data_IF_709421896900
#
_entry.id   IF_709421896900
#
_cell.length_a   1.000
_cell.length_b   1.000
_cell.length_c   1.000
_cell.angle_alpha   90.00
_cell.angle_beta   90.00
_cell.angle_gamma   90.00
#
_symmetry.space_group_name_H-M   'P 1'
#
loop_
_entity.id
_entity.type
_entity.pdbx_description
1 polymer ?
#
# COMPACT_ATOMS: atom_id res chain seq x y z
N UNK A 1 14.86 -11.35 5.34
CA UNK A 1 14.20 -9.48 5.46
C UNK A 1 14.96 -9.06 4.10
N UNK A 2 16.76 -8.99 4.35
CA UNK A 2 17.52 -8.39 3.33
C UNK A 2 17.12 -8.93 1.79
N UNK A 3 16.63 -10.28 1.98
CA UNK A 3 16.42 -10.87 0.20
C UNK A 3 14.69 -10.39 -0.02
N UNK A 4 13.63 -10.68 0.85
CA UNK A 4 12.60 -10.18 0.59
C UNK A 4 13.14 -8.61 -0.19
N UNK A 5 13.75 -7.84 0.76
CA UNK A 5 13.73 -5.86 0.47
C UNK A 5 14.29 -5.85 -0.93
N UNK A 6 15.43 -6.57 -1.04
CA UNK A 6 16.16 -6.64 -2.54
C UNK A 6 15.35 -7.05 -3.64
N UNK A 7 14.13 -8.09 -3.55
CA UNK A 7 13.87 -8.01 -4.96
C UNK A 7 12.36 -7.35 -4.95
N UNK A 8 12.08 -6.62 -4.06
CA UNK A 8 11.00 -5.25 -4.30
C UNK A 8 11.63 -4.41 -4.52
N UNK A 9 12.97 -4.16 -3.99
CA UNK A 9 13.76 -3.04 -5.01
C UNK A 9 14.16 -3.06 -5.87
N UNK A 10 14.65 -4.29 -6.32
CA UNK A 10 14.41 -4.59 -7.79
C UNK A 10 13.42 -4.58 -8.74
N UNK A 11 12.33 -5.01 -8.18
CA UNK A 11 10.88 -4.81 -8.93
C UNK A 11 10.82 -3.29 -8.91
N UNK A 12 10.81 -2.56 -8.05
CA UNK A 12 10.23 -1.35 -8.13
C UNK A 12 11.25 0.05 -9.12
N UNK A 13 12.49 -0.77 -9.06
CA UNK A 13 13.50 -0.65 -10.11
C UNK A 13 13.24 -0.45 -11.47
N UNK A 14 13.42 -1.61 -11.55
CA UNK A 14 12.68 -2.29 -12.90
C UNK A 14 11.52 -1.25 -13.57
N UNK A 15 10.50 -1.41 -12.95
CA UNK A 15 9.13 -0.35 -12.88
C UNK A 15 9.93 1.07 -12.96
N UNK A 16 10.13 1.32 -12.48
CA UNK A 16 10.26 3.14 -12.70
C UNK A 16 11.25 3.13 -13.83
N UNK A 17 12.48 2.07 -14.00
CA UNK A 17 13.25 2.70 -15.10
C UNK A 17 12.65 2.45 -16.52
N UNK A 18 11.64 1.35 -16.42
CA UNK A 18 10.62 0.90 -17.58
C UNK A 18 9.61 2.11 -17.63
N UNK A 19 9.05 2.92 -16.85
CA UNK A 19 8.45 4.18 -17.41
C UNK A 19 9.48 5.45 -17.45
N UNK A 20 10.57 5.75 -17.05
CA UNK A 20 11.26 6.77 -17.17
C UNK A 20 11.47 7.14 -18.70
N UNK A 21 11.95 5.28 -19.23
CA UNK A 21 12.41 5.72 -20.70
C UNK A 21 11.00 5.79 -21.69
N UNK A 22 9.82 5.59 -21.14
CA UNK A 22 8.48 5.71 -21.78
C UNK A 22 8.00 4.49 -22.14
N UNK A 23 8.29 3.46 -21.65
CA UNK A 23 7.22 2.00 -22.17
C UNK A 23 5.97 2.26 -21.73
N UNK A 24 5.71 2.27 -21.11
CA UNK A 24 4.00 2.87 -20.62
C UNK A 24 3.31 3.16 -20.75
N UNK A 25 3.94 4.66 -21.82
CA UNK A 25 3.37 5.51 -22.33
C UNK A 25 2.88 4.71 -23.54
N UNK A 26 2.83 3.68 -24.29
CA UNK A 26 2.50 2.85 -24.96
C UNK A 26 1.22 1.81 -25.25
N UNK A 27 0.43 1.90 -26.63
CA UNK A 27 -0.88 1.52 -26.51
C UNK A 27 -0.71 -0.75 -26.01
N UNK A 28 0.62 -1.17 -26.32
CA UNK A 28 0.83 -2.32 -26.21
C UNK A 28 0.80 -2.59 -24.51
N UNK A 29 1.25 -1.59 -23.79
CA UNK A 29 1.39 -1.79 -22.54
C UNK A 29 0.28 -2.00 -21.39
N UNK A 30 -1.12 -0.98 -22.12
CA UNK A 30 -2.18 -0.61 -21.40
C UNK A 30 -2.99 -2.37 -22.13
N UNK A 31 -2.84 -2.44 -23.00
CA UNK A 31 -3.69 -3.44 -22.80
C UNK A 31 -2.79 -4.95 -22.70
N UNK A 32 -1.65 -4.80 -21.51
CA UNK A 32 -1.87 -5.62 -20.44
C UNK A 32 -2.43 -5.94 -19.23
N UNK A 33 -3.06 -4.63 -19.02
CA UNK A 33 -4.06 -4.27 -17.94
C UNK A 33 -3.28 -4.26 -16.68
N UNK A 34 -1.96 -3.21 -16.69
CA UNK A 34 -1.45 -3.02 -15.89
C UNK A 34 -1.94 -2.35 -14.28
N UNK A 35 -3.22 -2.11 -14.40
CA UNK A 35 -3.42 -2.05 -13.37
C UNK A 35 -4.35 -3.64 -12.44
N UNK A 36 -4.19 -4.22 -13.22
CA UNK A 36 -3.91 -5.52 -12.41
C UNK A 36 -3.23 -6.74 -12.13
N UNK A 37 -2.14 -6.49 -12.40
CA UNK A 37 -1.10 -7.18 -12.20
C UNK A 37 0.28 -6.66 -11.42
N UNK A 38 0.58 -4.94 -11.82
CA UNK A 38 1.43 -4.47 -11.54
C UNK A 38 1.62 -4.16 -10.18
N UNK A 39 0.69 -3.68 -9.18
CA UNK A 39 0.51 -4.03 -7.49
C UNK A 39 0.21 -5.19 -6.91
N UNK A 40 0.06 -6.28 -7.39
CA UNK A 40 -0.27 -7.21 -6.97
C UNK A 40 1.40 -8.84 -6.90
N UNK A 41 2.31 -7.92 -8.53
CA UNK A 41 3.70 -8.85 -8.26
C UNK A 41 4.43 -8.45 -6.74
N UNK A 42 4.82 -7.43 -5.98
CA UNK A 42 5.02 -7.57 -5.06
C UNK A 42 4.66 -8.06 -3.89
N UNK A 43 2.96 -8.15 -3.51
CA UNK A 43 2.23 -8.89 -3.02
C UNK A 43 2.54 -10.05 -3.14
N UNK A 44 2.25 -10.67 -4.18
CA UNK A 44 2.64 -12.23 -4.21
C UNK A 44 4.01 -12.79 -4.18
N UNK A 45 4.89 -11.60 -4.56
CA UNK A 45 6.19 -12.72 -3.79
C UNK A 45 6.49 -12.32 -2.47
N UNK A 46 5.99 -11.25 -2.03
CA UNK A 46 6.58 -11.01 -0.67
C UNK A 46 5.74 -12.03 0.40
N UNK A 47 4.25 -12.42 -0.40
CA UNK A 47 3.25 -13.94 0.35
C UNK A 47 4.31 -14.91 -0.25
N UNK A 48 4.78 -15.27 -1.01
CA UNK A 48 5.06 -16.52 -1.30
C UNK A 48 6.56 -17.32 -1.14
N UNK A 49 7.22 -15.54 -0.68
CA UNK A 49 8.45 -15.62 0.32
C UNK A 49 8.13 -16.20 1.95
N UNK A 50 7.43 -15.19 2.33
CA UNK A 50 6.63 -15.55 4.08
C UNK A 50 6.22 -16.83 4.13
N UNK A 51 5.81 -17.64 3.04
CA UNK A 51 5.17 -18.79 3.25
C UNK A 51 6.40 -20.33 3.16
N UNK A 52 6.96 -19.63 2.41
CA UNK A 52 8.28 -20.47 2.05
C UNK A 52 9.28 -20.75 2.42
N UNK A 53 9.71 -19.44 3.55
CA UNK A 53 10.87 -18.93 4.33
C UNK A 53 10.49 -19.14 5.40
N UNK A 54 10.85 -20.01 6.30
CA UNK A 54 10.40 -19.79 8.16
C UNK A 54 11.39 -18.74 8.54
N UNK A 55 12.62 -18.57 8.35
CA UNK A 55 13.51 -17.36 8.42
C UNK A 55 12.65 -15.95 8.41
N UNK A 56 12.47 -15.74 7.37
CA UNK A 56 11.71 -14.77 6.89
C UNK A 56 10.37 -14.51 7.52
N UNK A 57 9.50 -15.30 7.85
CA UNK A 57 7.86 -15.36 8.72
C UNK A 57 9.11 -14.89 10.02
N UNK A 58 9.76 -15.48 10.83
CA UNK A 58 10.33 -15.36 12.02
C UNK A 58 10.81 -13.94 12.44
N UNK A 59 11.70 -13.43 11.39
CA UNK A 59 12.36 -11.74 11.01
C UNK A 59 10.90 -11.32 11.15
N UNK A 60 9.61 -11.55 10.50
CA UNK A 60 8.47 -10.22 10.47
C UNK A 60 7.91 -10.44 11.63
N UNK A 61 7.67 -11.13 12.14
CA UNK A 61 7.02 -11.50 13.71
C UNK A 61 8.17 -10.64 14.82
N UNK A 62 9.52 -10.96 14.69
CA UNK A 62 9.87 -9.97 15.55
C UNK A 62 10.56 -8.61 15.23
N UNK A 63 9.84 -8.07 13.74
CA UNK A 63 10.33 -6.64 12.99
C UNK A 63 9.10 -6.46 14.15
N UNK A 64 7.49 -6.62 13.88
CA UNK A 64 6.64 -6.32 14.54
C UNK A 64 6.38 -6.18 16.20
N UNK A 65 7.01 -7.21 17.00
CA UNK A 65 7.38 -7.89 18.03
C UNK A 65 8.11 -6.24 18.67
N UNK A 66 9.08 -5.80 17.99
CA UNK A 66 10.06 -5.29 18.60
C UNK A 66 10.11 -3.55 18.58
N UNK A 67 8.77 -3.50 17.36
CA UNK A 67 8.44 -2.21 17.17
C UNK A 67 7.71 -1.61 17.68
N UNK A 68 8.00 -0.30 18.72
CA UNK A 68 6.56 0.29 19.13
C UNK A 68 5.73 0.10 18.40
N UNK A 69 4.57 0.75 18.84
CA UNK A 69 3.23 0.66 18.25
C UNK A 69 3.20 1.66 17.63
N UNK A 70 3.38 2.81 17.74
CA UNK A 70 3.15 4.21 17.54
C UNK A 70 4.14 4.24 16.01
N UNK A 71 4.95 3.54 15.80
CA UNK A 71 6.10 3.32 14.81
C UNK A 71 5.39 2.74 13.68
N UNK A 72 4.47 1.67 14.12
CA UNK A 72 3.74 0.66 13.50
C UNK A 72 2.45 1.77 12.78
N UNK A 73 1.85 2.55 13.57
CA UNK A 73 1.11 3.21 13.13
C UNK A 73 1.13 4.61 12.29
N UNK A 74 2.51 5.14 12.96
CA UNK A 74 3.23 6.52 12.10
C UNK A 74 3.53 5.99 10.65
N UNK A 75 4.17 5.36 10.55
CA UNK A 75 4.08 5.04 8.53
C UNK A 75 3.02 5.46 7.77
N UNK A 76 1.73 4.87 8.51
CA UNK A 76 0.43 5.38 6.88
C UNK A 76 0.66 6.96 7.32
N UNK A 77 0.96 7.55 7.96
CA UNK A 77 0.71 9.12 7.93
C UNK A 77 1.07 9.59 6.41
N UNK A 78 2.43 8.93 5.91
CA UNK A 78 2.66 8.92 4.61
C UNK A 78 1.68 9.11 3.89
N UNK A 79 0.17 8.30 3.53
CA UNK A 79 -1.00 8.24 2.69
C UNK A 79 -1.29 9.60 2.95
N UNK A 80 -1.14 10.79 3.89
CA UNK A 80 -1.78 11.82 3.29
C UNK A 80 -1.08 12.67 1.84
N UNK A 81 -0.22 12.07 1.47
CA UNK A 81 0.97 12.54 -0.13
C UNK A 81 -0.28 11.86 -0.95
N UNK A 82 -1.53 11.15 -0.72
CA UNK A 82 -2.89 11.00 -1.76
C UNK A 82 -3.48 12.56 -2.16
N UNK A 83 -3.23 13.37 -1.25
CA UNK A 83 -3.34 14.89 -1.18
C UNK A 83 -3.10 15.34 -2.62
N UNK A 84 -1.65 14.71 -2.76
CA UNK A 84 -1.13 15.16 -4.05
C UNK A 84 -1.90 14.98 -5.15
N UNK A 85 -2.74 13.42 -5.20
CA UNK A 85 -3.43 12.95 -6.78
C UNK A 85 -4.25 13.43 -6.58
N UNK A 86 -4.93 13.72 -5.22
CA UNK A 86 -6.23 14.55 -5.28
C UNK A 86 -6.02 15.90 -5.95
N UNK A 87 -5.30 16.99 -5.27
CA UNK A 87 -4.81 18.37 -6.16
C UNK A 87 -5.06 18.14 -7.86
N UNK A 88 -4.46 17.63 -7.73
CA UNK A 88 -3.63 17.05 -9.42
C UNK A 88 -5.39 16.60 -10.04
N UNK A 89 -6.23 15.80 -9.52
CA UNK A 89 -7.54 15.62 -10.13
C UNK A 89 -8.40 16.96 -10.21
N UNK A 90 -8.37 17.72 -9.07
CA UNK A 90 -9.18 18.90 -9.25
C UNK A 90 -8.85 19.99 -9.60
N UNK A 91 -7.36 19.89 -10.58
CA UNK A 91 -6.93 20.18 -11.78
C UNK A 91 -7.26 19.94 -12.78
N UNK A 92 -7.95 18.76 -13.56
CA UNK A 92 -8.50 17.76 -14.25
C UNK A 92 -6.66 17.32 -15.07
N UNK A 93 -5.90 16.91 -13.82
CA UNK A 93 -4.29 16.42 -14.42
C UNK A 93 -4.05 15.22 -13.98
N UNK A 94 -5.44 14.74 -13.28
CA UNK A 94 -5.37 13.48 -13.26
C UNK A 94 -6.65 12.36 -13.38
N UNK A 95 -6.95 11.03 -13.63
CA UNK A 95 -8.47 10.76 -13.39
C UNK A 95 -8.93 11.01 -11.83
N UNK A 96 -9.95 11.66 -12.05
CA UNK A 96 -10.72 11.86 -11.17
C UNK A 96 -11.31 10.77 -10.39
N UNK A 97 -12.33 9.85 -11.18
CA UNK A 97 -12.69 8.97 -10.47
C UNK A 97 -11.74 8.19 -9.52
N UNK A 98 -10.48 7.74 -10.07
CA UNK A 98 -9.83 6.85 -9.60
C UNK A 98 -9.13 7.91 -8.49
N UNK A 99 -8.60 9.26 -8.33
CA UNK A 99 -8.31 10.28 -7.45
C UNK A 99 -9.37 10.38 -6.52
N UNK A 100 -10.49 10.15 -6.43
CA UNK A 100 -11.58 10.42 -5.28
C UNK A 100 -11.97 8.96 -5.43
N UNK A 101 -12.05 7.80 -5.43
CA UNK A 101 -12.15 6.59 -4.67
C UNK A 101 -11.14 5.56 -4.25
N UNK A 102 -10.14 6.00 -4.70
CA UNK A 102 -9.07 5.39 -3.96
C UNK A 102 -7.83 6.10 -3.18
N UNK A 103 -7.57 7.75 -3.62
CA UNK A 103 -6.89 8.33 -2.86
C UNK A 103 -7.82 9.35 -2.07
N UNK A 104 -8.91 9.56 -2.22
CA UNK A 104 -9.99 10.09 -0.67
C UNK A 104 -9.93 9.27 0.05
N UNK A 105 -9.94 7.87 0.41
CA UNK A 105 -9.81 6.91 1.36
C UNK A 105 -8.42 6.88 2.17
N UNK A 106 -7.19 6.92 1.29
CA UNK A 106 -5.82 6.82 1.59
C UNK A 106 -5.52 8.21 2.28
N UNK A 107 -6.28 9.59 2.14
CA UNK A 107 -5.92 10.59 2.56
C UNK A 107 -6.70 10.55 3.85
N UNK A 108 -8.04 10.01 4.38
CA UNK A 108 -9.22 9.81 5.23
C UNK A 108 -7.68 9.28 5.94
N UNK A 109 -7.61 7.70 5.59
CA UNK A 109 -7.00 7.10 6.66
C UNK A 109 -4.99 7.59 7.04
N UNK A 110 -4.83 8.28 6.25
CA UNK A 110 -3.42 8.75 6.70
C UNK A 110 -3.48 10.42 7.69
N UNK A 111 -5.17 10.53 7.25
CA UNK A 111 -5.03 11.77 8.50
C UNK A 111 -5.43 11.06 9.59
N UNK A 112 -6.04 9.55 9.50
CA UNK A 112 -6.69 8.80 11.18
C UNK A 112 -5.45 8.58 11.21
N UNK A 113 -4.45 7.96 10.87
CA UNK A 113 -2.71 7.50 11.27
C UNK A 113 -2.49 8.84 12.34
N UNK A 114 -2.55 9.84 12.33
CA UNK A 114 -2.26 10.90 12.90
C UNK A 114 -2.61 11.22 14.68
N UNK A 115 -3.94 10.98 14.43
CA UNK A 115 -4.36 10.31 15.53
C UNK A 115 -4.35 9.12 16.27
N UNK A 116 -4.32 8.07 15.40
CA UNK A 116 -3.89 7.00 16.36
C UNK A 116 -2.84 6.72 16.84
N UNK A 117 -1.39 7.05 15.96
CA UNK A 117 0.10 7.36 16.30
C UNK A 117 -0.03 7.87 17.31
N UNK A 118 -0.84 9.72 18.01
CA UNK A 118 -0.63 9.89 19.16
C UNK A 118 -1.11 9.41 20.13
N UNK A 119 -2.65 8.76 19.92
CA UNK A 119 -2.76 7.29 21.00
C UNK A 119 -2.42 6.51 21.59
N UNK A 120 -1.83 5.31 20.57
CA UNK A 120 -0.50 5.02 20.55
C UNK A 120 0.35 4.74 21.49
N UNK A 121 1.11 6.10 21.30
CA UNK A 121 2.70 6.67 22.00
C UNK A 121 2.16 7.35 23.38
N UNK A 122 0.79 7.47 23.75
CA UNK A 122 0.27 7.48 25.15
C UNK A 122 -0.24 6.36 25.67
N UNK A 123 -0.29 5.23 25.31
CA UNK A 123 -0.71 3.96 25.79
C UNK A 123 -1.88 3.87 25.99
N UNK A 124 -2.92 4.42 24.79
CA UNK A 124 -4.15 4.38 25.22
C UNK A 124 -5.33 3.48 23.98
N UNK A 125 -4.57 3.66 23.65
CA UNK A 125 -5.14 2.46 22.67
C UNK A 125 -5.30 0.58 22.93
N UNK A 126 -6.34 -0.08 22.87
CA UNK A 126 -6.28 -1.62 23.08
C UNK A 126 -5.37 -2.21 21.31
N UNK A 127 -5.06 -3.26 22.32
CA UNK A 127 -4.29 -4.44 20.82
C UNK A 127 -5.62 -5.35 20.30
N UNK A 128 -6.85 -4.95 20.34
CA UNK A 128 -7.98 -5.49 19.48
C UNK A 128 -8.55 -4.28 18.63
N UNK A 129 -7.85 -2.90 18.88
CA UNK A 129 -8.20 -1.36 18.29
C UNK A 129 -7.17 -1.18 17.02
N UNK A 130 -5.84 -1.91 17.51
CA UNK A 130 -5.04 -1.58 16.52
C UNK A 130 -4.93 -2.41 14.98
N UNK A 131 -5.31 -3.36 15.95
CA UNK A 131 -5.41 -4.78 14.81
C UNK A 131 -7.03 -4.49 13.84
N UNK A 132 -7.91 -4.34 14.31
CA UNK A 132 -8.70 -3.93 13.31
C UNK A 132 -8.64 -2.29 12.47
N UNK A 133 -7.87 -1.44 12.99
CA UNK A 133 -7.35 -0.15 12.30
C UNK A 133 -6.49 -0.54 11.62
N UNK A 134 -5.51 -1.37 11.42
CA UNK A 134 -4.83 -1.75 10.34
C UNK A 134 -5.61 -2.55 8.74
N UNK A 135 -6.27 -3.56 9.94
CA UNK A 135 -7.37 -4.58 8.97
C UNK A 135 -8.15 -3.57 8.16
N UNK A 136 -8.47 -2.58 8.64
CA UNK A 136 -9.10 -1.10 7.55
C UNK A 136 -8.52 -0.04 6.93
N UNK A 137 -7.24 -0.36 7.12
CA UNK A 137 -6.02 -0.05 6.52
C UNK A 137 -6.25 -0.21 5.11
N UNK A 138 -6.04 -1.44 5.04
CA UNK A 138 -5.25 -2.58 4.18
C UNK A 138 -6.67 -2.62 3.23
N UNK A 139 -8.13 -2.86 3.73
CA UNK A 139 -9.58 -2.72 3.00
C UNK A 139 -9.76 -1.46 2.10
N UNK A 140 -9.49 -0.55 2.64
CA UNK A 140 -9.32 0.89 2.08
C UNK A 140 -8.58 0.97 0.98
N UNK A 141 -7.67 -0.16 0.61
CA UNK A 141 -6.54 0.02 -0.64
C UNK A 141 -7.27 -1.12 -1.76
N UNK A 142 -7.14 -2.21 -0.75
CA UNK A 142 -7.46 -3.59 -1.50
C UNK A 142 -8.91 -3.57 -2.48
N UNK A 143 -9.76 -2.86 -1.45
CA UNK A 143 -11.54 -3.29 -2.18
C UNK A 143 -11.56 -2.06 -3.29
N UNK A 144 -11.40 -0.85 -3.52
CA UNK A 144 -11.24 -0.09 -4.80
C UNK A 144 -10.39 -0.82 -5.58
N UNK A 145 -9.11 -1.59 -5.38
CA UNK A 145 -8.25 -1.63 -6.64
C UNK A 145 -8.71 -3.39 -7.09
N UNK A 146 -8.83 -4.18 -6.21
CA UNK A 146 -9.16 -5.38 -6.64
C UNK A 146 -10.53 -5.35 -7.48
N UNK A 147 -11.66 -4.63 -6.59
CA UNK A 147 -13.24 -4.62 -7.42
C UNK A 147 -13.16 -3.80 -8.53
N UNK A 148 -12.71 -2.68 -8.59
CA UNK A 148 -13.40 -1.14 -9.25
C UNK A 148 -12.17 -1.34 -10.42
N UNK A 149 -11.27 -1.73 -10.52
CA UNK A 149 -10.34 -1.21 -11.45
C UNK A 149 -10.54 -1.54 -12.56
N UNK A 150 -11.06 -2.42 -13.34
CA UNK A 150 -12.15 -2.23 -14.56
C UNK A 150 -12.41 -0.57 -15.28
N UNK A 151 -12.91 0.23 -13.98
CA UNK A 151 -14.12 1.28 -13.98
C UNK A 151 -12.44 2.54 -13.90
N UNK A 152 -11.77 1.95 -13.13
CA UNK A 152 -10.77 3.43 -13.23
C UNK A 152 -9.94 3.05 -14.98
N UNK A 153 -9.53 1.97 -15.21
CA UNK A 153 -9.08 1.45 -16.17
C UNK A 153 -9.59 2.02 -17.86
N UNK A 154 -10.38 2.48 -17.44
CA UNK A 154 -11.32 3.07 -19.04
C UNK A 154 -11.24 5.03 -18.53
N UNK A 155 -10.68 5.08 -17.54
CA UNK A 155 -10.74 6.62 -17.50
C UNK A 155 -9.89 7.73 -18.44
N UNK A 156 -10.20 9.14 -18.40
CA UNK A 156 -9.10 9.68 -19.45
C UNK A 156 -8.07 9.66 -18.40
N UNK A 157 -6.96 10.02 -18.69
CA UNK A 157 -5.52 10.38 -17.98
C UNK A 157 -5.50 9.53 -16.69
N UNK A 158 -5.69 7.99 -16.93
CA UNK A 158 -5.40 6.61 -16.47
C UNK A 158 -4.10 6.18 -16.39
N UNK A 159 -3.37 6.56 -18.17
CA UNK A 159 -1.96 6.84 -18.31
C UNK A 159 -1.52 7.11 -17.44
N UNK A 160 -1.37 8.65 -16.47
CA UNK A 160 -0.51 9.11 -15.47
C UNK A 160 -0.15 8.30 -14.31
N UNK A 161 -0.82 7.57 -14.09
CA UNK A 161 -0.63 6.62 -13.18
C UNK A 161 1.15 6.27 -13.55
N UNK A 162 0.74 5.27 -14.42
CA UNK A 162 2.13 4.66 -15.09
C UNK A 162 3.55 5.95 -15.43
N UNK A 163 3.51 6.82 -15.83
CA UNK A 163 4.36 7.57 -15.54
C UNK A 163 5.47 7.64 -14.47
N UNK A 164 6.28 8.08 -14.77
CA UNK A 164 7.78 8.43 -13.62
C UNK A 164 7.42 9.95 -13.11
N UNK A 165 7.26 10.07 -11.65
CA UNK A 165 7.22 8.75 -10.47
C UNK A 165 6.35 8.43 -9.90
N UNK A 166 5.22 8.89 -10.68
CA UNK A 166 3.89 8.53 -10.14
C UNK A 166 3.68 6.64 -10.05
N UNK A 167 4.53 5.98 -11.23
CA UNK A 167 4.31 4.43 -11.51
C UNK A 167 5.24 3.44 -10.01
N UNK A 168 5.39 4.51 -9.15
CA UNK A 168 6.23 3.94 -7.97
C UNK A 168 5.03 4.04 -6.75
N UNK A 169 4.33 4.52 -6.98
CA UNK A 169 3.06 4.17 -6.32
C UNK A 169 2.38 2.75 -6.15
N UNK A 170 1.74 2.38 -7.88
CA UNK A 170 1.50 1.08 -7.91
C UNK A 170 2.46 0.36 -7.37
N UNK A 171 3.10 0.61 -8.06
CA UNK A 171 4.55 -0.40 -7.98
C UNK A 171 5.40 -1.01 -6.87
N UNK A 172 5.43 0.06 -5.55
CA UNK A 172 6.60 -0.24 -4.47
C UNK A 172 5.43 -0.01 -3.40
N UNK A 173 4.77 1.63 -3.44
CA UNK A 173 4.80 1.80 -1.80
C UNK A 173 2.95 1.61 -1.90
N UNK A 174 2.11 1.57 -2.64
CA UNK A 174 0.71 1.03 -2.10
C UNK A 174 0.72 -0.30 -1.28
N UNK A 175 1.27 -1.37 -2.52
CA UNK A 175 1.75 -2.43 -2.03
C UNK A 175 2.42 -2.77 -0.60
N UNK A 176 3.42 -2.04 -0.59
CA UNK A 176 4.22 -2.12 1.22
C UNK A 176 3.36 -1.54 2.05
N UNK A 177 2.37 -0.53 1.80
CA UNK A 177 2.05 -0.31 3.03
C UNK A 177 0.45 -1.56 3.08
N UNK A 178 0.20 -2.20 2.23
CA UNK A 178 -1.00 -2.80 2.20
C UNK A 178 -0.69 -4.32 2.97
N UNK A 179 0.94 -4.43 2.31
CA UNK A 179 1.32 -5.19 3.22
C UNK A 179 1.68 -5.35 4.82
N UNK A 180 2.04 -4.42 5.01
CA UNK A 180 2.71 -3.72 6.41
C UNK A 180 1.44 -3.84 7.32
N UNK A 181 0.23 -3.43 6.43
CA UNK A 181 -0.91 -3.14 7.47
C UNK A 181 -1.50 -4.82 7.77
N UNK A 182 -1.48 -5.62 6.78
CA UNK A 182 -1.55 -6.94 7.13
C UNK A 182 -0.89 -7.74 7.83
N UNK A 183 0.07 -7.54 7.87
CA UNK A 183 1.85 -8.20 8.96
C UNK A 183 1.24 -7.82 10.33
N UNK A 184 0.96 -6.44 10.11
CA UNK A 184 0.42 -5.81 12.33
C UNK A 184 -0.57 -6.71 12.61
N UNK A 185 -1.72 -6.64 11.25
CA UNK A 185 -3.05 -7.11 11.81
C UNK A 185 -3.07 -8.70 11.90
N UNK A 186 -2.10 -9.51 11.47
CA UNK A 186 -1.60 -10.64 11.53
C UNK A 186 -0.91 -11.48 12.81
N UNK A 187 -0.08 -10.10 12.73
CA UNK A 187 0.75 -10.54 14.50
C UNK A 187 0.05 -10.37 15.82
N UNK A 188 -0.97 -9.12 15.65
CA UNK A 188 -2.03 -8.91 17.04
C UNK A 188 -2.60 -9.71 16.92
N UNK A 189 -3.11 -10.44 15.78
CA UNK A 189 -4.65 -11.78 16.12
C UNK A 189 -3.55 -12.99 16.82
N UNK A 190 -2.65 -13.23 16.00
CA UNK A 190 -1.79 -14.11 16.71
C UNK A 190 -1.64 -14.38 18.43
N UNK A 191 -1.19 -12.66 18.72
CA UNK A 191 -0.78 -12.47 19.82
C UNK A 191 -2.33 -12.50 21.31
N UNK A 192 -3.06 -13.05 20.72
CA UNK A 192 -4.66 -13.03 20.82
C UNK A 192 -5.44 -11.78 21.43
N UNK A 193 -4.99 -11.11 20.64
CA UNK A 193 -5.60 -9.04 20.42
C UNK A 193 -7.34 -9.26 20.57
N UNK A 194 -8.07 -10.57 20.07
CA UNK A 194 -9.65 -10.56 20.07
C UNK A 194 -10.18 -11.11 21.70
N UNK A 195 -8.98 -11.95 22.21
CA UNK A 195 -9.23 -12.27 23.48
C UNK A 195 -8.85 -11.59 25.07
N UNK A 196 -8.03 -10.45 24.84
CA UNK A 196 -8.75 -9.49 25.48
C UNK A 196 -9.81 -8.56 25.61
#
# INVERSE_FOLDING_TARGET
>A
MALLIGVILMWGMFIGYQSSVGRFGSEPFYNLMPGYWMPYVPVVVALSMMLSLAPLRDGLRVLVDETPVHWLSGIHILRILALGTLLKASNDLFPQMFAWFVGGPDLLFGVSAIIVTLLARSGRLSDRFILYWHLAGALAIVLPVAGLMHLFMVEPLFAELFMFPMVMAPALIVPTLVLLNLLVAWRFYEQGALNQ
#
